data_IF_676065507445
#
_entry.id   IF_676065507445
#
_cell.length_a   1.000
_cell.length_b   1.000
_cell.length_c   1.000
_cell.angle_alpha   90.00
_cell.angle_beta   90.00
_cell.angle_gamma   90.00
#
_symmetry.space_group_name_H-M   'P 1'
#
loop_
_entity.id
_entity.type
_entity.pdbx_description
1 polymer ?
#
# COMPACT_ATOMS: atom_id res chain seq x y z
N UNK A 1 2.63 15.74 13.41
CA UNK A 1 2.11 13.71 13.28
C UNK A 1 0.41 14.38 13.17
N UNK A 2 -0.31 14.83 13.21
CA UNK A 2 -1.77 14.86 13.63
C UNK A 2 -2.14 15.30 11.76
N UNK A 3 -1.25 15.42 10.86
CA UNK A 3 -1.51 16.13 9.88
C UNK A 3 -2.44 15.22 8.90
N UNK A 4 -3.04 13.97 9.51
CA UNK A 4 -3.84 12.93 8.38
C UNK A 4 -2.74 12.17 7.42
N UNK A 5 -1.70 12.83 7.89
CA UNK A 5 -0.81 11.40 7.17
C UNK A 5 -0.52 10.18 6.74
N UNK A 6 -0.45 9.21 6.05
CA UNK A 6 -0.52 7.68 6.00
C UNK A 6 0.54 7.32 5.50
N UNK A 7 1.06 6.53 6.42
CA UNK A 7 2.78 5.58 6.17
C UNK A 7 2.38 4.47 5.57
N UNK A 8 3.05 4.46 4.54
CA UNK A 8 2.80 2.77 3.53
C UNK A 8 3.72 1.98 3.92
N UNK A 9 3.75 0.49 4.43
CA UNK A 9 5.16 -0.07 4.77
C UNK A 9 5.20 -1.16 3.63
N UNK A 10 5.76 -1.72 2.92
CA UNK A 10 5.62 -3.51 1.80
C UNK A 10 6.76 -4.16 2.57
N UNK A 11 6.28 -5.19 2.97
CA UNK A 11 7.10 -6.14 3.58
C UNK A 11 8.23 -6.67 2.50
N UNK A 12 9.76 -6.84 2.50
CA UNK A 12 10.69 -7.39 1.76
C UNK A 12 9.92 -8.79 1.13
N UNK A 13 9.10 -9.52 0.98
CA UNK A 13 8.75 -10.49 0.31
C UNK A 13 7.44 -9.92 -0.39
N UNK A 14 6.84 -8.60 -0.30
CA UNK A 14 5.60 -8.19 -1.61
C UNK A 14 4.56 -8.34 -0.81
N UNK A 15 3.88 -9.73 -0.52
CA UNK A 15 2.81 -9.82 0.18
C UNK A 15 1.90 -8.94 0.80
N UNK A 16 2.67 -8.33 2.08
CA UNK A 16 2.42 -7.77 3.05
C UNK A 16 2.39 -6.33 2.89
N UNK A 17 1.39 -5.59 3.44
CA UNK A 17 1.08 -4.10 3.29
C UNK A 17 0.79 -3.48 4.91
N UNK A 18 1.49 -2.63 5.47
CA UNK A 18 0.80 -1.88 6.74
C UNK A 18 1.07 -0.35 6.43
N UNK A 19 -0.57 -0.02 7.22
CA UNK A 19 -0.77 1.72 7.15
C UNK A 19 -0.93 1.97 8.00
N UNK A 20 0.13 2.85 8.96
CA UNK A 20 -0.25 3.56 9.71
C UNK A 20 -0.47 5.08 9.59
N UNK A 21 -1.66 5.23 10.66
CA UNK A 21 -1.90 6.66 10.74
C UNK A 21 -2.51 6.72 12.02
N UNK A 22 -2.60 8.13 12.34
CA UNK A 22 -2.99 8.56 13.50
C UNK A 22 -4.75 9.03 13.62
N UNK A 23 -5.21 8.26 14.54
CA UNK A 23 -6.57 8.50 14.77
C UNK A 23 -7.36 9.44 14.84
N UNK A 24 -6.30 10.26 16.04
CA UNK A 24 -6.44 12.12 17.10
C UNK A 24 -6.36 11.45 17.89
N UNK A 25 -6.08 10.11 18.82
CA UNK A 25 -6.27 9.54 20.19
C UNK A 25 -5.08 8.51 20.05
N UNK A 26 -4.54 8.00 19.22
CA UNK A 26 -3.50 6.38 18.91
C UNK A 26 -3.19 6.40 17.97
N UNK A 27 -2.13 5.60 17.61
CA UNK A 27 -1.47 5.13 16.10
C UNK A 27 -2.27 4.20 16.26
N UNK A 28 -3.40 3.74 14.62
CA UNK A 28 -3.99 2.46 14.39
C UNK A 28 -2.66 2.26 13.25
N UNK A 29 -2.78 0.80 13.17
CA UNK A 29 -1.98 -0.06 12.52
C UNK A 29 -3.26 -1.02 11.42
N UNK A 30 -3.32 -0.89 9.82
CA UNK A 30 -4.04 -1.69 9.59
C UNK A 30 -3.25 -2.74 8.78
N UNK A 31 -3.05 -4.22 8.68
CA UNK A 31 -2.46 -5.20 8.16
C UNK A 31 -2.57 -5.45 7.18
N UNK A 32 -2.32 -5.80 6.09
CA UNK A 32 -3.14 -6.75 5.02
C UNK A 32 -2.12 -7.50 4.95
N UNK A 33 -2.47 -8.80 4.13
CA UNK A 33 -1.31 -9.77 3.56
C UNK A 33 -2.42 -10.76 2.44
N UNK A 34 -1.63 -10.52 1.50
CA UNK A 34 -2.50 -11.04 -0.09
C UNK A 34 -2.03 -12.94 0.02
N UNK A 35 -3.17 -13.36 0.18
CA UNK A 35 -3.39 -14.62 -0.13
C UNK A 35 -2.24 -15.42 -1.34
N UNK A 36 -2.06 -14.50 -2.30
CA UNK A 36 -1.81 -14.69 -3.63
C UNK A 36 -0.98 -13.36 -3.83
N UNK A 37 0.03 -13.39 -4.67
CA UNK A 37 0.62 -11.87 -5.77
C UNK A 37 1.15 -11.45 -4.57
N UNK A 38 1.41 -10.10 -5.23
CA UNK A 38 2.18 -8.76 -4.59
C UNK A 38 2.03 -7.68 -4.56
N UNK A 39 2.08 -6.95 -3.75
CA UNK A 39 1.96 -5.42 -3.70
C UNK A 39 2.85 -4.79 -5.43
N UNK A 40 2.19 -3.74 -5.85
CA UNK A 40 2.86 -3.03 -7.00
C UNK A 40 3.61 -1.81 -5.76
N UNK A 41 5.17 -1.95 -6.22
CA UNK A 41 5.62 -0.84 -5.39
C UNK A 41 6.56 0.03 -5.99
N UNK A 42 6.82 1.52 -5.88
CA UNK A 42 7.16 2.24 -6.58
C UNK A 42 8.76 2.01 -6.34
N UNK A 43 9.56 2.16 -7.29
CA UNK A 43 10.85 2.63 -6.87
C UNK A 43 11.09 3.92 -6.41
N UNK A 44 12.14 3.40 -5.37
CA UNK A 44 12.17 4.83 -4.51
C UNK A 44 13.22 5.00 -4.81
N UNK A 45 13.83 6.01 -5.08
CA UNK A 45 14.96 6.95 -5.18
C UNK A 45 15.07 7.18 -3.39
N UNK A 46 16.00 6.43 -2.82
CA UNK A 46 16.50 7.19 -1.54
C UNK A 46 15.77 6.38 -0.36
N UNK A 47 14.93 5.41 -0.58
CA UNK A 47 13.93 4.43 0.40
C UNK A 47 12.40 4.79 0.72
N UNK A 48 12.24 5.72 0.23
CA UNK A 48 10.81 6.46 0.60
C UNK A 48 10.34 7.38 -1.14
N UNK A 49 8.86 7.17 -1.07
CA UNK A 49 8.03 7.71 -2.25
C UNK A 49 6.82 8.45 -1.74
N UNK A 50 6.81 9.40 -2.61
CA UNK A 50 5.07 10.28 -1.93
C UNK A 50 4.20 9.92 -2.74
N UNK A 51 3.42 9.39 -2.54
CA UNK A 51 1.77 8.55 -2.66
C UNK A 51 0.90 9.94 -2.63
N UNK A 52 -0.27 10.00 -3.60
CA UNK A 52 -0.95 10.66 -3.02
C UNK A 52 -2.25 9.54 -2.98
N UNK A 53 -3.78 10.16 -2.66
CA UNK A 53 -4.69 9.14 -1.77
C UNK A 53 -5.18 8.43 -3.07
N UNK A 54 -5.34 8.93 -4.31
CA UNK A 54 -5.34 7.97 -5.35
C UNK A 54 -4.56 6.70 -5.67
N UNK A 55 -3.52 6.89 -5.50
CA UNK A 55 -2.31 5.80 -5.83
C UNK A 55 -2.30 5.03 -4.37
N UNK A 56 -2.44 5.59 -3.46
CA UNK A 56 -2.03 4.47 -2.40
C UNK A 56 -3.68 3.70 -2.33
N UNK A 57 -4.59 4.28 -2.91
CA UNK A 57 -6.10 3.27 -3.10
C UNK A 57 -5.73 2.46 -4.05
N UNK A 58 -5.25 2.82 -5.26
CA UNK A 58 -4.75 1.89 -6.30
C UNK A 58 -3.97 0.66 -6.02
N UNK A 59 -2.85 0.84 -4.98
CA UNK A 59 -1.83 0.13 -4.34
C UNK A 59 -2.32 -0.47 -3.55
N UNK A 60 -3.27 -0.77 -2.78
CA UNK A 60 -4.27 -1.36 -1.79
C UNK A 60 -4.72 -2.27 -2.47
N UNK A 61 -5.20 -2.06 -3.51
CA UNK A 61 -6.04 -2.95 -4.60
C UNK A 61 -5.09 -3.62 -5.22
N UNK A 62 -3.86 -3.40 -5.00
CA UNK A 62 -2.59 -4.17 -5.95
C UNK A 62 -2.26 -3.51 -7.23
N UNK A 63 -3.30 -2.88 -7.59
CA UNK A 63 -3.08 -1.96 -8.87
C UNK A 63 -1.82 -1.44 -9.48
N UNK A 64 -0.97 -1.25 -9.71
CA UNK A 64 -0.12 -0.59 -10.30
C UNK A 64 -0.38 0.40 -11.67
N UNK A 65 -0.31 1.31 -10.85
CA UNK A 65 -1.21 2.76 -11.97
C UNK A 65 0.09 3.07 -12.72
N UNK A 66 2.11 2.65 -12.75
CA UNK A 66 3.19 3.46 -13.39
C UNK A 66 2.91 2.28 -15.03
N UNK A 67 2.20 1.16 -14.33
CA UNK A 67 1.78 0.49 -15.77
C UNK A 67 0.26 0.22 -15.53
N UNK A 68 -0.16 0.99 -17.14
CA UNK A 68 -1.66 1.22 -17.76
C UNK A 68 -2.02 -0.23 -18.25
N UNK A 69 -0.52 -1.19 -18.04
CA UNK A 69 -1.66 -2.78 -18.53
C UNK A 69 -2.42 -3.07 -17.25
N UNK A 70 -3.81 -3.84 -17.65
CA UNK A 70 -4.61 -4.50 -16.84
C UNK A 70 -3.53 -5.76 -15.90
N UNK A 71 -2.80 -5.99 -15.07
CA UNK A 71 -2.30 -7.01 -14.43
C UNK A 71 -3.37 -7.87 -13.99
N UNK A 72 -2.89 -9.22 -13.39
CA UNK A 72 -3.74 -10.27 -12.65
C UNK A 72 -4.25 -9.98 -11.38
N UNK A 73 -5.41 -9.29 -10.87
CA UNK A 73 -5.58 -8.25 -9.96
C UNK A 73 -5.18 -9.50 -8.51
N UNK A 74 -5.35 -9.48 -7.10
CA UNK A 74 -5.53 -10.39 -6.17
C UNK A 74 -6.58 -10.72 -6.35
N UNK A 75 -6.71 -12.10 -6.14
CA UNK A 75 -8.00 -12.79 -6.15
C UNK A 75 -9.03 -12.53 -4.84
N UNK A 76 -10.26 -11.64 -5.31
CA UNK A 76 -10.77 -11.25 -3.41
C UNK A 76 -11.70 -13.36 -3.29
N UNK A 77 -10.80 -13.64 -2.09
CA UNK A 77 -11.34 -14.76 -1.48
C UNK A 77 -13.01 -14.73 -0.95
N UNK A 78 -13.68 -15.32 -1.35
CA UNK A 78 -14.77 -15.26 -1.19
C UNK A 78 -14.73 -16.40 0.65
#
# INVERSE_FOLDING_TARGET
PASGAVFAFRGRRGDRLKLLYWDGQGFCLYYKVLERGRFPWPGTEGGVARLTSAQLAMLWEGIDWRRPDWGAPPARVG
#
